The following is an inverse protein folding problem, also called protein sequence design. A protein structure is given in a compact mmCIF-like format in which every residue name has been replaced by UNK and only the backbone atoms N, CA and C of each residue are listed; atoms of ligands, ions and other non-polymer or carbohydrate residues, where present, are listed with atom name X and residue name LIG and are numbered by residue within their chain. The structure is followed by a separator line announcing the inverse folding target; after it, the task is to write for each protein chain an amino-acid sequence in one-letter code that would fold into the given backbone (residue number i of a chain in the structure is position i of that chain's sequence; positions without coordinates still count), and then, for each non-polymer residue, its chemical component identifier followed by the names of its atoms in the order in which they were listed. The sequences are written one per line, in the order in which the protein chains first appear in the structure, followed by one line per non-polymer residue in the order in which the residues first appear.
data_IF_400382155849
#
_entry.id   IF_400382155849
#
_cell.length_a   1.000
_cell.length_b   1.000
_cell.length_c   1.000
_cell.angle_alpha   90.00
_cell.angle_beta   90.00
_cell.angle_gamma   90.00
#
_symmetry.space_group_name_H-M   'P 1'
#
loop_
_entity.id
_entity.type
_entity.pdbx_description
1 polymer ?
#
# COMPACT_ATOMS: atom_id res chain seq x y z
N UNK A 1 51.58 14.19 2.89
CA UNK A 1 51.67 12.80 1.71
C UNK A 1 50.26 12.19 2.20
N UNK A 2 49.54 13.06 1.58
CA UNK A 2 47.87 12.31 1.52
C UNK A 2 47.01 12.43 0.52
N UNK A 3 47.29 11.06 -0.11
CA UNK A 3 46.29 10.61 -1.25
C UNK A 3 44.83 11.19 -1.24
N UNK A 4 44.74 11.80 -2.18
CA UNK A 4 42.57 12.22 -2.37
C UNK A 4 42.24 10.60 -3.00
N UNK A 5 41.45 9.98 -2.54
CA UNK A 5 41.10 8.94 -3.27
C UNK A 5 39.80 9.47 -3.85
N UNK A 6 39.75 9.66 -5.66
CA UNK A 6 38.54 9.76 -5.94
C UNK A 6 37.78 8.41 -5.90
N UNK A 7 36.53 8.66 -5.37
CA UNK A 7 35.16 7.58 -5.51
C UNK A 7 35.33 7.65 -7.35
N UNK A 8 35.64 6.69 -7.88
CA UNK A 8 34.83 6.60 -9.40
C UNK A 8 33.72 6.54 -9.42
N UNK A 9 32.75 7.40 -10.00
CA UNK A 9 31.26 7.09 -10.29
C UNK A 9 31.45 5.87 -11.39
N UNK A 10 30.14 5.24 -11.27
CA UNK A 10 30.53 4.25 -12.06
C UNK A 10 29.82 4.60 -13.21
N UNK A 11 30.21 5.23 -14.54
CA UNK A 11 30.07 5.49 -15.68
C UNK A 11 28.73 3.78 -16.22
N UNK A 12 27.57 3.99 -16.27
CA UNK A 12 27.01 2.73 -16.75
C UNK A 12 27.29 3.07 -18.43
N UNK A 13 27.09 1.79 -18.99
CA UNK A 13 27.68 2.11 -20.45
C UNK A 13 26.57 2.10 -21.36
N UNK A 14 26.54 2.46 -22.80
CA UNK A 14 25.88 3.02 -23.69
C UNK A 14 24.71 2.23 -23.59
N UNK A 15 25.10 0.75 -23.31
CA UNK A 15 24.17 -0.26 -23.72
C UNK A 15 23.41 -0.28 -22.90
N UNK A 16 23.50 0.12 -20.86
CA UNK A 16 22.60 0.32 -20.30
C UNK A 16 21.72 1.12 -20.52
N UNK A 17 22.25 2.92 -20.98
CA UNK A 17 21.90 3.66 -20.73
C UNK A 17 20.20 3.46 -22.09
N UNK A 18 20.61 2.56 -23.05
CA UNK A 18 19.55 2.10 -23.93
C UNK A 18 18.96 1.04 -23.46
N UNK A 19 18.93 0.11 -22.85
CA UNK A 19 18.31 -1.02 -22.44
C UNK A 19 17.26 0.28 -21.03
N UNK A 20 18.18 1.24 -19.87
CA UNK A 20 16.90 1.97 -19.68
C UNK A 20 16.19 2.62 -20.28
N UNK A 21 16.51 3.36 -21.37
CA UNK A 21 15.65 3.80 -22.33
C UNK A 21 14.29 3.20 -22.59
N UNK A 22 14.17 1.94 -22.98
CA UNK A 22 13.28 1.32 -22.74
C UNK A 22 12.47 0.61 -21.77
N UNK A 23 12.66 0.79 -20.76
CA UNK A 23 11.93 0.32 -19.33
C UNK A 23 10.58 1.16 -19.66
N UNK A 24 9.22 0.39 -19.10
CA UNK A 24 7.82 1.48 -19.10
C UNK A 24 8.44 2.34 -18.21
N UNK A 25 7.72 4.03 -18.53
CA UNK A 25 7.78 4.78 -17.43
C UNK A 25 6.31 4.96 -16.97
N UNK A 26 5.03 4.93 -18.32
CA UNK A 26 3.85 5.11 -17.83
C UNK A 26 2.91 4.18 -18.84
N UNK A 27 1.44 3.65 -18.46
CA UNK A 27 0.48 2.65 -18.98
C UNK A 27 -0.24 3.95 -19.19
N UNK A 28 -1.07 3.79 -20.44
CA UNK A 28 -2.53 4.24 -20.94
C UNK A 28 -3.53 2.99 -21.27
N UNK A 29 -4.75 3.78 -20.24
CA UNK A 29 -5.69 2.45 -20.76
C UNK A 29 -6.98 3.07 -21.16
N UNK A 30 -6.95 2.99 -22.91
CA UNK A 30 -8.63 3.80 -23.66
C UNK A 30 -9.22 2.57 -23.79
N UNK A 31 -10.44 3.03 -24.35
CA UNK A 31 -11.57 2.10 -23.74
C UNK A 31 -11.35 0.70 -25.12
N UNK A 32 -10.20 0.67 -25.26
CA UNK A 32 -10.06 -0.36 -26.66
C UNK A 32 -8.48 -1.18 -26.55
N UNK A 33 -7.70 0.03 -25.45
CA UNK A 33 -6.49 -0.21 -25.64
C UNK A 33 -5.70 -0.18 -24.43
N UNK A 34 -4.51 -1.04 -24.50
CA UNK A 34 -3.32 -1.09 -23.19
C UNK A 34 -2.21 -0.89 -24.22
N UNK A 35 -2.21 0.72 -23.62
CA UNK A 35 -0.50 1.00 -24.53
C UNK A 35 0.78 1.28 -22.72
N UNK A 36 1.93 1.15 -23.31
CA UNK A 36 2.74 1.07 -22.25
C UNK A 36 3.80 2.07 -23.19
N UNK A 37 4.42 3.18 -22.27
CA UNK A 37 5.71 3.80 -22.94
C UNK A 37 6.88 3.80 -21.94
N UNK A 38 7.78 3.90 -22.90
CA UNK A 38 9.05 4.03 -22.52
C UNK A 38 9.53 5.89 -23.15
N UNK A 39 10.35 6.19 -21.76
CA UNK A 39 10.66 7.95 -21.93
C UNK A 39 9.89 8.87 -21.27
N UNK A 40 10.50 9.73 -20.83
CA UNK A 40 9.80 10.94 -20.24
C UNK A 40 9.82 12.27 -21.06
N UNK A 41 10.43 12.52 -21.59
CA UNK A 41 10.96 13.72 -22.66
C UNK A 41 10.31 13.52 -24.11
N UNK A 42 10.38 12.09 -24.45
CA UNK A 42 10.58 11.26 -26.07
C UNK A 42 9.88 9.88 -25.48
N UNK A 43 8.82 10.07 -25.19
CA UNK A 43 8.17 8.80 -25.19
C UNK A 43 7.42 7.92 -26.36
N UNK A 44 8.18 6.80 -26.37
CA UNK A 44 8.23 5.83 -26.96
C UNK A 44 7.29 5.04 -26.66
N UNK A 45 5.71 4.51 -27.57
CA UNK A 45 5.28 3.24 -26.92
C UNK A 45 6.25 1.97 -27.42
N UNK A 46 5.92 1.07 -26.29
CA UNK A 46 6.92 0.04 -26.49
C UNK A 46 5.98 -1.85 -26.43
N UNK A 47 4.48 -1.01 -26.08
CA UNK A 47 3.96 -2.14 -25.48
C UNK A 47 2.29 -1.53 -26.09
N UNK A 48 1.20 -2.77 -27.13
CA UNK A 48 0.01 -1.89 -27.48
C UNK A 48 -0.78 -3.78 -27.23
N UNK A 49 -2.20 -3.90 -26.83
CA UNK A 49 -2.49 -4.57 -26.58
C UNK A 49 -4.44 -4.45 -27.04
N UNK A 50 -4.81 -4.44 -27.98
CA UNK A 50 -6.51 -4.23 -28.24
C UNK A 50 -7.53 -5.27 -26.91
N UNK A 51 -7.45 -4.33 -26.00
CA UNK A 51 -8.26 -5.21 -24.95
C UNK A 51 -9.84 -4.54 -25.08
N UNK A 52 -10.46 -5.66 -25.12
CA UNK A 52 -12.10 -6.19 -25.69
C UNK A 52 -12.54 -5.97 -24.13
N UNK A 53 -12.50 -6.12 -22.94
CA UNK A 53 -12.64 -6.12 -21.67
C UNK A 53 -12.56 -4.55 -21.30
N UNK A 54 -11.73 -3.61 -21.89
CA UNK A 54 -11.29 -2.16 -21.79
C UNK A 54 -12.65 -1.62 -21.22
N UNK A 55 -13.81 -1.80 -22.28
CA UNK A 55 -15.33 -0.99 -22.34
C UNK A 55 -15.66 -1.90 -21.31
N UNK A 56 -15.16 -3.05 -20.44
CA UNK A 56 -16.06 -2.59 -19.28
C UNK A 56 -15.29 -2.45 -17.75
N UNK A 57 -13.79 -1.62 -17.94
CA UNK A 57 -12.90 -1.19 -17.17
C UNK A 57 -12.36 -2.53 -16.15
N UNK A 58 -11.64 -3.20 -17.21
CA UNK A 58 -9.99 -3.84 -17.12
C UNK A 58 -9.14 -3.19 -16.14
N UNK A 59 -8.89 -3.81 -15.20
CA UNK A 59 -8.16 -3.87 -14.47
C UNK A 59 -6.39 -3.56 -14.84
N UNK A 60 -5.53 -3.45 -14.57
CA UNK A 60 -4.12 -3.38 -15.02
C UNK A 60 -3.64 -2.89 -13.71
N UNK A 61 -2.06 -3.49 -13.61
CA UNK A 61 -1.26 -3.28 -12.25
C UNK A 61 0.25 -3.60 -12.83
N UNK A 62 1.46 -2.54 -12.31
CA UNK A 62 2.69 -2.79 -12.24
C UNK A 62 3.36 -3.72 -11.61
N UNK A 63 3.93 -4.77 -11.49
CA UNK A 63 4.68 -5.05 -10.75
C UNK A 63 5.68 -4.14 -9.89
N UNK A 64 6.15 -4.23 -7.90
CA UNK A 64 6.80 -2.67 -7.26
C UNK A 64 7.82 -2.68 -7.84
N UNK A 65 8.48 -3.27 -8.41
CA UNK A 65 9.85 -2.93 -9.10
C UNK A 65 9.76 -2.90 -10.96
N UNK A 66 8.19 -2.41 -11.40
CA UNK A 66 8.32 -2.65 -12.87
C UNK A 66 8.68 -3.50 -13.96
N UNK A 67 9.02 -4.78 -12.88
CA UNK A 67 9.53 -5.87 -14.03
C UNK A 67 8.38 -6.61 -14.54
N UNK A 68 7.69 -6.69 -14.18
CA UNK A 68 5.97 -7.21 -14.69
C UNK A 68 4.99 -6.13 -14.86
N UNK A 69 3.87 -6.46 -15.81
CA UNK A 69 2.61 -5.96 -16.40
C UNK A 69 1.94 -6.86 -16.88
N UNK A 70 0.57 -6.29 -15.70
CA UNK A 70 -0.14 -7.53 -15.90
C UNK A 70 -1.44 -6.72 -15.85
N UNK A 71 -2.51 -7.52 -16.29
CA UNK A 71 -3.85 -6.96 -17.08
C UNK A 71 -4.83 -8.18 -16.98
N UNK A 72 -6.10 -7.48 -16.82
CA UNK A 72 -7.78 -8.64 -17.15
C UNK A 72 -7.65 -8.25 -18.38
N UNK A 73 -8.12 -9.48 -19.27
CA UNK A 73 -9.06 -9.42 -20.13
C UNK A 73 -9.66 -10.86 -20.51
N UNK A 74 -9.25 -11.63 -21.58
CA UNK A 74 -9.98 -12.81 -21.48
C UNK A 74 -9.22 -13.81 -20.34
N UNK A 75 -8.19 -13.41 -20.13
CA UNK A 75 -7.68 -14.26 -18.99
C UNK A 75 -6.65 -13.18 -18.45
N UNK A 76 -5.87 -13.39 -16.89
CA UNK A 76 -5.07 -12.43 -16.48
C UNK A 76 -3.68 -12.96 -17.76
N UNK A 77 -3.14 -11.54 -18.29
CA UNK A 77 -1.93 -11.74 -18.95
C UNK A 77 -1.06 -11.14 -18.06
N UNK A 78 0.06 -11.11 -17.86
CA UNK A 78 1.57 -11.22 -17.35
C UNK A 78 3.04 -10.86 -18.49
N UNK A 79 2.91 -9.85 -19.10
CA UNK A 79 4.43 -9.95 -19.72
C UNK A 79 5.50 -9.07 -18.44
N UNK A 80 6.45 -9.55 -19.42
CA UNK A 80 7.42 -9.14 -18.52
C UNK A 80 7.82 -8.00 -19.46
N UNK A 81 7.95 -6.34 -18.36
CA UNK A 81 8.44 -5.50 -19.12
C UNK A 81 10.03 -5.14 -20.08
N UNK A 82 10.57 -5.83 -19.63
CA UNK A 82 12.37 -5.57 -20.40
C UNK A 82 12.13 -5.94 -21.59
N UNK A 83 11.34 -6.94 -22.11
CA UNK A 83 11.24 -7.52 -23.99
C UNK A 83 9.57 -7.37 -23.94
N UNK A 84 8.89 -7.49 -23.32
CA UNK A 84 7.28 -7.25 -23.45
C UNK A 84 7.11 -8.24 -24.02
N UNK A 85 7.61 -9.57 -23.52
CA UNK A 85 6.91 -10.71 -23.79
C UNK A 85 6.00 -11.54 -22.83
N UNK A 86 5.22 -12.16 -23.05
CA UNK A 86 4.60 -12.83 -22.80
C UNK A 86 4.67 -13.62 -21.46
N UNK A 87 5.28 -13.66 -20.29
CA UNK A 87 5.93 -14.39 -18.62
C UNK A 87 4.69 -15.47 -18.33
N UNK A 88 3.73 -15.00 -18.25
CA UNK A 88 2.22 -16.13 -17.46
C UNK A 88 0.84 -15.76 -18.32
N UNK A 89 0.06 -16.06 -18.05
CA UNK A 89 -1.42 -16.06 -18.53
C UNK A 89 -1.82 -17.14 -17.59
N UNK A 90 -2.78 -16.75 -16.54
CA UNK A 90 -4.00 -17.89 -15.90
C UNK A 90 -5.04 -17.54 -16.13
N UNK A 91 -6.24 -18.59 -16.32
CA UNK A 91 -7.31 -18.48 -16.70
C UNK A 91 -7.99 -18.28 -15.82
N UNK A 92 -8.58 -16.78 -15.83
CA UNK A 92 -9.42 -15.98 -14.98
C UNK A 92 -9.59 -14.70 -15.70
N UNK A 93 -10.49 -14.48 -15.95
CA UNK A 93 -11.67 -13.33 -16.88
C UNK A 93 -12.16 -12.06 -16.00
N UNK A 94 -12.59 -12.33 -14.62
CA UNK A 94 -13.37 -12.03 -14.13
C UNK A 94 -13.23 -10.88 -12.96
N UNK A 95 -11.29 -11.22 -12.46
CA UNK A 95 -10.98 -10.02 -11.71
C UNK A 95 -10.87 -8.82 -12.09
N UNK A 96 -11.43 -8.19 -11.38
CA UNK A 96 -11.57 -6.53 -11.35
C UNK A 96 -10.21 -5.39 -10.42
N UNK A 97 -9.67 -6.64 -9.55
CA UNK A 97 -8.72 -5.98 -8.95
C UNK A 97 -6.98 -7.20 -8.83
N UNK A 98 -6.23 -7.09 -9.36
CA UNK A 98 -4.74 -7.22 -9.21
C UNK A 98 -3.71 -6.97 -8.02
N UNK A 99 -2.68 -7.50 -7.43
CA UNK A 99 -1.97 -7.37 -6.63
C UNK A 99 -0.60 -7.95 -6.91
N UNK A 100 0.56 -7.55 -7.42
CA UNK A 100 1.43 -8.21 -6.77
C UNK A 100 2.21 -7.87 -5.32
N UNK A 101 2.42 -9.43 -4.86
CA UNK A 101 3.58 -9.39 -3.83
C UNK A 101 5.11 -8.60 -3.39
N UNK A 102 5.70 -8.34 -2.52
CA UNK A 102 6.77 -7.86 -2.66
C UNK A 102 8.00 -7.77 -3.20
N UNK A 103 8.22 -9.29 -3.61
CA UNK A 103 9.13 -9.36 -4.77
C UNK A 103 8.56 -10.35 -6.24
N UNK A 104 7.15 -9.91 -6.12
CA UNK A 104 6.60 -10.27 -7.41
C UNK A 104 6.87 -11.93 -7.51
N UNK A 105 6.97 -12.96 -6.24
CA UNK A 105 6.79 -14.23 -6.61
C UNK A 105 5.29 -14.53 -6.57
N UNK A 106 4.00 -13.83 -6.11
CA UNK A 106 2.94 -14.00 -6.42
C UNK A 106 1.95 -13.23 -7.09
N UNK A 107 0.88 -13.09 -7.84
CA UNK A 107 0.26 -12.49 -8.28
C UNK A 107 -1.49 -12.96 -7.38
N UNK A 108 -2.10 -11.60 -6.47
CA UNK A 108 -3.12 -11.46 -6.26
C UNK A 108 -4.55 -11.09 -7.78
N UNK A 109 -5.46 -12.20 -7.68
CA UNK A 109 -6.96 -11.60 -8.65
C UNK A 109 -7.79 -11.65 -7.57
N UNK A 110 -8.75 -10.58 -7.88
CA UNK A 110 -9.79 -10.84 -6.84
C UNK A 110 -11.09 -10.16 -7.94
N UNK A 111 -12.21 -10.71 -7.72
CA UNK A 111 -13.30 -10.44 -8.07
C UNK A 111 -14.30 -10.01 -6.83
N UNK A 112 -15.11 -9.18 -7.17
CA UNK A 112 -16.14 -9.07 -5.86
C UNK A 112 -16.97 -10.47 -5.63
N UNK A 113 -17.42 -10.20 -4.28
CA UNK A 113 -18.33 -11.72 -4.07
C UNK A 113 -19.28 -11.39 -4.06
N UNK A 114 -20.26 -12.17 -5.09
CA UNK A 114 -21.69 -12.42 -5.72
C UNK A 114 -21.60 -13.33 -5.15
N UNK A 115 -23.56 -13.53 -4.31
CA UNK A 115 -24.05 -14.17 -3.73
C UNK A 115 -25.32 -14.52 -5.31
N UNK A 116 -25.16 -14.90 -6.84
CA UNK A 116 -26.55 -15.50 -7.05
C UNK A 116 -27.61 -16.62 -6.87
N UNK A 117 -28.74 -16.04 -6.69
CA UNK A 117 -29.94 -16.46 -5.94
C UNK A 117 -29.99 -18.20 -6.48
N UNK A 118 -29.53 -18.71 -5.73
CA UNK A 118 -29.86 -20.25 -6.00
C UNK A 118 -28.23 -21.13 -6.13
N UNK A 119 -27.63 -20.61 -6.10
CA UNK A 119 -26.34 -21.11 -6.16
C UNK A 119 -25.51 -21.38 -4.27
N UNK A 120 -25.62 -22.83 -4.36
CA UNK A 120 -25.00 -23.16 -3.00
C UNK A 120 -23.76 -23.17 -2.30
N UNK A 121 -22.84 -23.24 -3.55
CA UNK A 121 -21.21 -23.49 -3.56
C UNK A 121 -21.12 -21.53 -3.55
N UNK A 122 -20.54 -21.60 -2.45
CA UNK A 122 -19.24 -20.32 -2.26
C UNK A 122 -18.27 -20.53 -3.12
N UNK A 123 -18.37 -19.78 -4.16
CA UNK A 123 -16.89 -19.68 -4.91
C UNK A 123 -15.88 -18.95 -4.53
N UNK A 124 -14.49 -19.10 -4.62
CA UNK A 124 -13.39 -18.88 -4.28
C UNK A 124 -13.40 -17.53 -5.30
N UNK A 125 -13.33 -16.40 -4.39
CA UNK A 125 -13.42 -14.62 -5.20
C UNK A 125 -11.71 -14.14 -4.83
N UNK A 126 -10.91 -14.46 -4.16
CA UNK A 126 -9.72 -14.30 -4.30
C UNK A 126 -8.80 -15.45 -4.65
N UNK A 127 -7.80 -14.96 -5.74
CA UNK A 127 -6.75 -16.37 -6.05
C UNK A 127 -4.95 -16.17 -6.00
N UNK A 128 -4.00 -16.38 -5.46
CA UNK A 128 -3.17 -16.78 -5.36
C UNK A 128 -2.52 -17.39 -6.52
N UNK A 129 -1.62 -16.88 -7.60
CA UNK A 129 -1.27 -17.44 -8.76
C UNK A 129 0.34 -16.98 -8.17
N UNK A 130 1.38 -18.59 -8.33
CA UNK A 130 2.62 -18.37 -8.62
C UNK A 130 3.12 -17.60 -9.62
N UNK A 131 3.87 -16.36 -9.62
CA UNK A 131 4.66 -15.68 -10.79
C UNK A 131 5.69 -16.89 -11.35
N UNK A 132 6.39 -17.42 -10.25
CA UNK A 132 7.53 -18.13 -10.98
C UNK A 132 7.60 -19.71 -11.49
N UNK A 133 6.17 -20.65 -11.23
CA UNK A 133 5.83 -21.79 -11.78
C UNK A 133 4.71 -21.53 -12.96
N UNK A 134 3.95 -20.64 -12.50
CA UNK A 134 2.31 -20.26 -13.38
C UNK A 134 1.36 -21.14 -12.60
N UNK A 135 1.22 -21.37 -11.14
CA UNK A 135 0.21 -22.28 -10.84
C UNK A 135 -0.37 -21.54 -9.94
N UNK A 136 -1.62 -21.87 -10.23
CA UNK A 136 -2.30 -21.29 -8.71
C UNK A 136 -2.02 -21.82 -7.05
N UNK A 137 -1.89 -21.03 -6.09
CA UNK A 137 -1.32 -21.35 -4.96
C UNK A 137 -2.31 -21.75 -3.59
N UNK A 138 -3.23 -20.62 -3.98
CA UNK A 138 -4.17 -21.09 -3.06
C UNK A 138 -5.65 -20.74 -3.60
N UNK A 139 -6.60 -20.73 -3.11
CA UNK A 139 -7.57 -19.92 -3.18
C UNK A 139 -8.71 -19.49 -2.06
N UNK A 140 -8.89 -18.28 -1.59
CA UNK A 140 -9.70 -18.02 -0.67
C UNK A 140 -11.65 -17.04 -1.04
N UNK A 141 -12.19 -17.56 0.05
CA UNK A 141 -13.18 -17.06 0.09
C UNK A 141 -13.26 -15.69 0.43
N UNK A 142 -13.54 -14.21 0.25
CA UNK A 142 -13.45 -12.73 0.51
C UNK A 142 -14.33 -11.89 0.23
N UNK A 143 -15.29 -11.86 1.36
CA UNK A 143 -16.43 -10.63 1.40
C UNK A 143 -16.56 -9.26 1.41
N UNK A 144 -15.62 -9.01 1.82
CA UNK A 144 -14.87 -7.77 2.27
C UNK A 144 -14.38 -7.40 0.98
N UNK A 145 -14.34 -6.43 0.47
CA UNK A 145 -14.02 -5.61 -0.89
C UNK A 145 -13.15 -4.60 -0.11
N UNK A 146 -13.17 -4.29 0.76
CA UNK A 146 -11.84 -3.36 1.62
C UNK A 146 -10.93 -4.05 1.75
N UNK A 147 -11.14 -4.81 2.85
CA UNK A 147 -10.01 -6.04 3.01
C UNK A 147 -9.12 -6.74 2.59
N UNK A 148 -9.26 -6.52 0.97
CA UNK A 148 -9.88 -7.84 -0.12
C UNK A 148 -8.12 -8.27 -0.18
N UNK A 149 -7.06 -7.53 0.19
CA UNK A 149 -5.91 -7.62 -0.79
C UNK A 149 -5.26 -8.29 1.18
N UNK A 150 -4.69 -9.84 0.57
CA UNK A 150 -3.72 -10.39 2.05
C UNK A 150 -2.17 -9.35 1.55
N UNK A 151 -1.66 -9.39 2.63
CA UNK A 151 -0.45 -8.57 2.51
C UNK A 151 0.68 -9.42 2.78
N UNK A 152 1.94 -8.93 2.42
CA UNK A 152 3.51 -9.46 3.11
C UNK A 152 4.07 -8.63 3.29
N UNK A 153 5.37 -9.30 4.46
CA UNK A 153 6.25 -8.91 4.45
C UNK A 153 7.36 -8.60 3.20
N UNK A 154 8.25 -7.58 3.29
CA UNK A 154 9.14 -7.17 2.39
C UNK A 154 9.88 -8.36 1.48
N UNK A 155 10.08 -8.79 2.71
CA UNK A 155 10.94 -10.13 2.20
C UNK A 155 10.34 -11.55 1.82
N UNK A 156 8.74 -11.67 1.82
CA UNK A 156 7.58 -12.20 1.46
C UNK A 156 7.45 -13.74 2.59
N UNK A 157 8.20 -13.22 3.88
CA UNK A 157 8.57 -14.44 4.72
C UNK A 157 7.29 -15.14 5.54
N UNK A 158 6.65 -13.56 5.61
CA UNK A 158 4.95 -13.60 6.44
C UNK A 158 3.53 -13.20 5.13
N UNK A 159 2.77 -14.20 5.29
CA UNK A 159 1.29 -12.99 4.55
C UNK A 159 0.29 -13.18 5.61
N UNK A 160 -0.38 -12.38 5.87
CA UNK A 160 -1.32 -11.58 6.37
C UNK A 160 -2.71 -11.44 6.27
N UNK A 161 -3.96 -11.89 6.58
CA UNK A 161 -4.68 -11.86 5.99
C UNK A 161 -5.91 -11.80 6.86
N UNK A 162 -7.12 -10.72 6.78
CA UNK A 162 -8.19 -10.48 7.44
C UNK A 162 -9.05 -11.53 7.10
N UNK A 163 -9.92 -11.73 8.35
CA UNK A 163 -10.94 -12.89 7.99
C UNK A 163 -11.63 -12.51 9.24
N UNK A 164 -12.79 -11.57 8.68
CA UNK A 164 -13.55 -11.06 9.54
C UNK A 164 -12.97 -10.12 10.91
N UNK A 165 -13.13 -10.78 12.48
CA UNK A 165 -12.08 -10.07 13.13
C UNK A 165 -10.92 -10.76 13.35
N UNK A 166 -10.30 -11.33 12.55
CA UNK A 166 -9.56 -12.33 12.82
C UNK A 166 -8.28 -11.88 12.28
N UNK A 167 -7.17 -11.41 12.51
CA UNK A 167 -5.81 -11.54 11.89
C UNK A 167 -5.00 -12.35 11.39
N UNK A 168 -4.94 -13.74 10.59
CA UNK A 168 -4.58 -14.37 10.56
C UNK A 168 -2.87 -14.15 9.49
N UNK A 169 -1.60 -15.32 10.44
CA UNK A 169 -0.42 -15.15 9.52
C UNK A 169 -0.13 -16.67 8.93
N UNK A 170 0.32 -16.44 7.79
CA UNK A 170 0.42 -17.64 6.96
C UNK A 170 2.08 -17.73 6.82
N UNK A 171 2.75 -18.66 6.72
CA UNK A 171 4.34 -19.36 6.35
C UNK A 171 3.56 -19.33 4.47
N UNK A 172 4.69 -18.51 3.64
CA UNK A 172 4.22 -18.58 2.02
C UNK A 172 4.35 -20.48 1.89
N UNK A 173 4.94 -21.43 2.30
CA UNK A 173 5.20 -22.37 1.49
C UNK A 173 3.69 -23.33 1.95
N UNK A 174 2.59 -22.89 2.88
CA UNK A 174 1.53 -23.24 3.24
C UNK A 174 0.28 -22.41 3.52
N UNK A 175 -0.49 -21.74 2.44
CA UNK A 175 -0.92 -20.95 2.94
C UNK A 175 -2.94 -21.54 2.97
N UNK A 176 -2.89 -22.53 3.38
CA UNK A 176 -4.13 -23.72 3.69
C UNK A 176 -4.26 -23.46 5.19
N UNK A 177 -3.14 -23.55 5.78
CA UNK A 177 -3.27 -23.13 7.59
C UNK A 177 -2.03 -22.14 7.99
N UNK A 178 -2.84 -21.37 9.04
CA UNK A 178 -2.74 -20.39 9.37
C UNK A 178 -1.36 -20.99 10.40
N UNK A 179 -0.23 -20.33 10.97
CA UNK A 179 0.30 -20.42 11.76
C UNK A 179 0.40 -19.69 13.03
N UNK A 180 0.01 -18.62 12.90
CA UNK A 180 -0.61 -17.69 14.09
C UNK A 180 -1.85 -17.05 13.74
N UNK A 181 -2.42 -16.64 15.10
CA UNK A 181 -3.50 -15.61 14.41
C UNK A 181 -4.17 -14.55 15.24
N UNK A 182 -3.95 -13.60 15.24
CA UNK A 182 -4.28 -12.02 16.22
C UNK A 182 -6.05 -11.88 16.19
N UNK A 183 -6.32 -12.55 17.42
CA UNK A 183 -8.13 -12.12 17.57
C UNK A 183 -8.71 -10.96 18.08
N UNK A 184 -8.94 -9.75 17.52
CA UNK A 184 -9.75 -8.87 18.68
C UNK A 184 -10.79 -8.34 18.36
N UNK A 185 -11.99 -8.15 19.40
CA UNK A 185 -13.38 -7.67 19.13
C UNK A 185 -12.59 -6.75 18.18
N UNK A 186 -14.27 -6.70 16.78
CA UNK A 186 -14.08 -5.43 15.98
C UNK A 186 -13.33 -4.92 15.16
N UNK A 187 -11.76 -5.65 15.13
CA UNK A 187 -10.58 -5.59 13.96
C UNK A 187 -11.19 -5.55 12.67
N UNK A 188 -11.06 -4.23 12.18
CA UNK A 188 -12.04 -4.73 10.47
C UNK A 188 -11.22 -3.80 9.96
N UNK A 189 -9.70 -3.11 9.81
CA UNK A 189 -8.25 -2.51 8.83
C UNK A 189 -7.12 -3.52 9.55
N UNK A 190 -5.95 -3.50 8.90
CA UNK A 190 -4.61 -3.83 9.12
C UNK A 190 -3.92 -3.47 8.76
N UNK A 191 -2.28 -2.75 8.55
CA UNK A 191 -1.76 -2.97 7.83
C UNK A 191 0.21 -3.53 8.22
N UNK A 192 0.65 -4.32 7.23
CA UNK A 192 2.18 -4.64 7.46
C UNK A 192 3.14 -3.43 7.11
N UNK A 193 3.74 -3.27 8.00
CA UNK A 193 4.95 -2.69 7.96
C UNK A 193 6.08 -2.37 6.77
N UNK A 194 6.45 -1.84 5.74
CA UNK A 194 7.39 -1.61 5.28
C UNK A 194 9.07 -1.89 5.50
N UNK A 195 9.75 -2.37 4.22
CA UNK A 195 11.16 -2.36 5.08
C UNK A 195 11.45 -3.54 5.19
N UNK A 196 13.09 -4.12 5.75
CA UNK A 196 13.32 -4.97 6.38
C UNK A 196 12.70 -5.07 7.49
N UNK A 197 13.17 -6.82 8.06
CA UNK A 197 13.06 -6.82 9.31
C UNK A 197 13.87 -6.22 10.62
N UNK A 198 13.12 -6.11 11.63
CA UNK A 198 11.50 -6.49 12.31
C UNK A 198 10.85 -6.42 11.50
N UNK A 199 9.76 -6.96 11.67
CA UNK A 199 8.05 -6.54 11.26
C UNK A 199 7.39 -6.32 11.70
N UNK A 200 6.50 -5.54 11.65
CA UNK A 200 5.64 -4.85 12.48
C UNK A 200 4.01 -4.93 11.66
N UNK A 201 2.96 -5.25 12.48
CA UNK A 201 1.76 -4.95 12.02
C UNK A 201 0.87 -3.67 12.92
N UNK A 202 0.32 -2.72 12.09
CA UNK A 202 -0.37 -1.75 12.70
C UNK A 202 -1.79 -2.47 12.62
N UNK A 203 -3.22 -2.65 13.49
CA UNK A 203 -4.71 -2.89 13.34
C UNK A 203 -5.12 -1.58 14.00
N UNK A 204 -6.55 -2.11 13.63
CA UNK A 204 -7.30 -0.80 13.84
C UNK A 204 -8.37 -2.00 13.89
N UNK A 205 -9.22 -1.38 15.54
CA UNK A 205 -10.45 -1.87 15.92
C UNK A 205 -11.22 -1.03 16.29
N UNK A 206 -12.80 -1.21 15.74
CA UNK A 206 -13.92 -0.09 15.72
C UNK A 206 -14.41 0.30 16.77
N UNK A 207 -15.14 1.40 17.22
CA UNK A 207 -15.52 1.14 18.51
C UNK A 207 -16.53 0.29 18.97
N UNK A 208 -16.89 -0.12 20.23
CA UNK A 208 -18.24 -0.35 20.61
C UNK A 208 -18.74 0.41 21.76
N UNK A 209 -19.94 -0.07 22.44
CA UNK A 209 -20.31 0.26 23.74
C UNK A 209 -19.58 0.13 24.91
N UNK A 210 -18.55 -0.33 25.02
CA UNK A 210 -17.87 -0.39 25.89
C UNK A 210 -16.11 0.24 25.88
N UNK A 211 -15.76 0.42 24.82
CA UNK A 211 -14.21 0.49 24.23
C UNK A 211 -14.29 1.86 22.90
N UNK A 212 -13.70 2.38 22.98
CA UNK A 212 -13.19 3.36 22.02
C UNK A 212 -12.51 2.75 21.21
N UNK A 213 -12.40 3.62 19.01
CA UNK A 213 -11.57 2.73 18.48
C UNK A 213 -10.33 2.53 18.91
N UNK A 214 -9.56 1.86 18.50
CA UNK A 214 -8.04 2.11 18.40
C UNK A 214 -7.22 1.39 17.28
N UNK A 215 -5.90 2.55 17.60
CA UNK A 215 -4.59 1.42 16.35
C UNK A 215 -3.89 1.05 17.46
N UNK A 216 -3.45 0.05 17.38
CA UNK A 216 -2.68 -0.90 18.16
C UNK A 216 -1.33 -1.28 17.34
N UNK A 217 -0.36 -1.44 17.26
CA UNK A 217 0.98 -1.61 16.98
C UNK A 217 1.62 -2.88 17.63
N UNK A 218 1.36 -3.94 16.77
CA UNK A 218 2.60 -5.11 17.62
C UNK A 218 3.66 -5.73 16.48
N UNK A 219 4.35 -6.17 17.46
CA UNK A 219 5.13 -7.18 16.27
C UNK A 219 4.65 -8.10 15.33
N UNK A 220 5.75 -8.73 14.39
CA UNK A 220 5.03 -9.14 13.47
C UNK A 220 6.00 -10.82 12.92
N UNK A 221 6.07 -11.81 13.85
CA UNK A 221 7.00 -13.06 13.87
C UNK A 221 6.11 -14.16 13.71
N UNK A 222 6.66 -15.09 12.90
CA UNK A 222 5.87 -16.65 12.91
C UNK A 222 6.15 -17.29 14.02
N UNK A 223 7.84 -17.07 14.54
CA UNK A 223 8.45 -17.71 15.58
C UNK A 223 7.85 -16.93 17.01
N UNK A 224 7.65 -16.06 17.51
CA UNK A 224 7.56 -15.08 18.34
C UNK A 224 6.08 -14.76 18.53
N UNK A 225 5.95 -14.70 20.01
CA UNK A 225 4.13 -13.88 20.19
C UNK A 225 4.41 -13.09 19.84
N UNK A 226 2.68 -12.42 19.17
CA UNK A 226 2.65 -11.20 18.47
C UNK A 226 1.65 -10.66 19.73
N UNK A 227 3.12 -9.60 20.61
CA UNK A 227 2.83 -8.45 21.12
C UNK A 227 2.83 -7.20 21.05
N UNK A 228 2.03 -6.70 21.89
CA UNK A 228 1.32 -4.88 21.60
C UNK A 228 2.63 -4.22 21.96
N UNK A 229 3.20 -3.26 21.06
CA UNK A 229 4.11 -2.19 20.93
C UNK A 229 3.65 -0.88 21.71
N UNK A 230 2.43 -0.73 21.21
CA UNK A 230 2.41 0.72 21.63
C UNK A 230 0.85 0.56 21.16
N UNK A 231 -0.10 1.39 21.42
CA UNK A 231 -1.53 1.55 21.58
C UNK A 231 -2.51 3.23 21.44
N UNK A 232 -3.04 3.44 20.32
CA UNK A 232 -3.89 4.76 20.72
C UNK A 232 -5.44 4.55 20.45
N UNK A 233 -6.17 4.75 21.42
CA UNK A 233 -7.72 4.82 21.59
C UNK A 233 -7.79 6.66 21.30
N UNK A 234 -8.85 6.67 20.03
CA UNK A 234 -9.52 7.63 19.49
C UNK A 234 -10.95 7.80 19.07
N UNK A 235 -11.56 8.61 18.99
CA UNK A 235 -12.77 8.60 17.70
C UNK A 235 -12.48 8.39 16.44
N UNK A 236 -12.65 6.85 15.62
CA UNK A 236 -12.99 7.42 13.91
C UNK A 236 -13.86 6.27 14.15
N UNK A 237 -14.44 6.33 12.38
CA UNK A 237 -15.24 5.17 11.78
C UNK A 237 -14.95 4.61 10.62
N UNK A 238 -13.44 4.98 9.97
CA UNK A 238 -12.16 4.10 9.89
C UNK A 238 -10.63 4.95 9.65
N UNK A 239 -9.67 4.01 9.47
CA UNK A 239 -8.13 4.94 9.73
C UNK A 239 -7.73 4.74 8.41
N UNK A 240 -6.55 5.67 8.11
CA UNK A 240 -5.78 5.00 7.19
C UNK A 240 -4.62 4.95 7.65
N UNK A 241 -3.43 4.25 7.38
CA UNK A 241 -2.12 3.90 7.74
C UNK A 241 -1.03 4.17 6.98
N UNK A 242 -0.25 5.32 6.90
CA UNK A 242 0.76 5.97 6.25
C UNK A 242 1.81 5.30 7.09
N UNK A 243 2.42 4.36 6.53
CA UNK A 243 3.92 3.97 7.51
C UNK A 243 4.92 4.67 6.44
N UNK A 244 6.28 4.80 7.34
CA UNK A 244 7.23 5.03 6.89
C UNK A 244 8.49 4.13 6.16
N UNK A 245 8.89 4.50 5.41
CA UNK A 245 9.34 3.62 4.45
C UNK A 245 10.54 2.48 5.52
N UNK A 246 11.14 2.53 6.16
CA UNK A 246 11.60 1.58 7.09
C UNK A 246 10.80 0.76 8.49
N UNK A 247 9.28 0.66 8.11
CA UNK A 247 8.53 0.17 8.51
C UNK A 247 8.80 0.02 10.19
N UNK A 248 9.14 1.36 10.54
CA UNK A 248 9.87 2.12 12.01
C UNK A 248 8.75 2.69 12.96
N UNK A 249 7.96 3.86 11.98
CA UNK A 249 6.66 4.12 12.52
C UNK A 249 5.46 4.01 11.10
N UNK A 250 4.71 4.57 12.30
CA UNK A 250 2.88 5.11 11.30
C UNK A 250 2.45 5.87 11.48
N UNK A 251 1.96 6.66 10.58
CA UNK A 251 1.00 7.66 10.84
C UNK A 251 -0.61 7.18 10.65
N UNK A 252 -1.34 7.19 11.88
CA UNK A 252 -2.78 7.24 11.69
C UNK A 252 -3.85 8.25 11.74
N UNK A 253 -4.52 8.05 10.36
CA UNK A 253 -5.46 8.79 10.09
C UNK A 253 -6.52 8.61 10.72
N UNK A 254 -7.36 9.13 11.71
CA UNK A 254 -8.53 8.73 12.40
C UNK A 254 -9.36 9.62 11.89
N UNK A 255 -10.53 8.71 11.27
CA UNK A 255 -11.41 9.50 9.95
C UNK A 255 -12.96 9.56 10.89
N UNK A 256 -13.47 10.22 10.98
CA UNK A 256 -15.08 10.30 11.60
C UNK A 256 -15.72 10.69 10.06
N UNK A 257 -16.36 10.16 9.62
CA UNK A 257 -17.45 10.55 8.66
C UNK A 257 -18.77 12.04 8.96
N UNK A 258 -18.88 11.57 10.36
CA UNK A 258 -20.16 12.76 10.82
C UNK A 258 -19.16 12.95 12.20
N UNK A 259 -19.05 14.69 12.36
CA UNK A 259 -18.59 15.46 13.16
C UNK A 259 -19.22 15.51 14.36
N UNK A 260 -19.12 14.78 15.67
CA UNK A 260 -20.36 14.76 16.75
C UNK A 260 -20.29 16.47 17.65
N UNK A 261 -19.45 17.29 16.67
CA UNK A 261 -20.19 18.98 17.31
C UNK A 261 -20.69 19.34 16.33
N UNK A 262 -21.14 18.48 15.14
CA UNK A 262 -21.71 19.14 14.24
C UNK A 262 -21.77 20.39 13.50
N UNK A 263 -19.93 20.55 13.63
CA UNK A 263 -19.46 21.76 13.10
C UNK A 263 -18.88 21.70 12.07
N UNK A 264 -18.83 20.57 11.19
CA UNK A 264 -18.46 20.12 9.57
C UNK A 264 -19.59 18.99 9.29
N UNK A 265 -20.42 19.22 7.69
CA UNK A 265 -21.22 18.05 7.60
C UNK A 265 -20.37 16.95 7.00
N UNK A 266 -19.43 17.33 6.34
CA UNK A 266 -18.10 16.40 5.97
C UNK A 266 -16.89 15.72 7.03
N UNK A 267 -17.45 15.38 8.26
CA UNK A 267 -16.92 14.80 9.32
C UNK A 267 -15.32 15.62 9.68
N UNK A 268 -14.79 14.71 10.61
CA UNK A 268 -13.39 15.50 11.10
C UNK A 268 -12.54 14.13 11.01
N UNK A 269 -10.65 14.62 10.72
CA UNK A 269 -9.67 13.97 10.70
C UNK A 269 -8.71 14.74 11.69
N UNK A 270 -8.18 13.36 12.22
CA UNK A 270 -6.97 13.42 13.06
C UNK A 270 -5.65 12.77 13.38
N UNK A 271 -4.76 13.25 13.05
CA UNK A 271 -3.55 12.20 12.88
C UNK A 271 -3.12 12.24 14.21
N UNK A 272 -2.30 10.67 14.07
CA UNK A 272 -1.84 10.48 15.24
C UNK A 272 -0.26 9.67 14.50
N UNK A 273 0.76 9.74 15.61
CA UNK A 273 2.25 8.88 15.46
C UNK A 273 2.37 7.56 16.31
N UNK A 274 2.17 6.30 15.80
CA UNK A 274 2.71 5.20 16.67
C UNK A 274 4.63 4.88 16.17
N UNK A 275 5.07 4.39 16.98
CA UNK A 275 6.53 4.04 17.08
C UNK A 275 6.75 2.60 17.01
N UNK A 276 7.52 2.33 16.74
CA UNK A 276 8.45 0.73 17.06
C UNK A 276 9.07 1.04 18.53
N UNK A 277 9.43 2.05 18.89
CA UNK A 277 10.00 2.50 20.17
C UNK A 277 9.02 2.67 21.28
N UNK A 278 7.24 2.53 21.31
CA UNK A 278 6.49 2.37 21.92
C UNK A 278 5.64 4.14 22.21
N UNK A 279 6.30 4.91 21.11
CA UNK A 279 5.81 6.61 21.17
C UNK A 279 4.17 5.97 20.75
N UNK A 280 3.42 6.48 21.09
CA UNK A 280 2.19 6.71 20.90
C UNK A 280 1.22 7.63 21.12
N UNK A 281 1.17 8.67 20.10
CA UNK A 281 0.35 10.23 20.80
C UNK A 281 0.10 11.32 19.23
N UNK A 282 -1.12 12.53 19.91
CA UNK A 282 -1.25 13.27 18.91
C UNK A 282 -0.17 14.25 18.43
N UNK A 283 -0.17 14.35 16.74
CA UNK A 283 0.28 15.53 16.02
C UNK A 283 -0.67 16.47 16.32
N UNK A 284 0.11 17.46 16.69
CA UNK A 284 -0.40 19.08 17.12
C UNK A 284 -0.50 19.56 15.94
N UNK A 285 -1.61 19.43 15.61
CA UNK A 285 -2.09 20.85 14.17
C UNK A 285 -3.09 21.54 14.36
N UNK A 286 -2.05 22.54 14.52
CA UNK A 286 -2.53 24.39 15.18
C UNK A 286 -3.64 24.54 14.03
N UNK A 287 -4.37 24.25 13.07
CA UNK A 287 -5.08 25.10 12.52
C UNK A 287 -6.22 24.30 11.87
N UNK A 288 -7.44 24.99 12.01
CA UNK A 288 -8.82 24.27 11.78
C UNK A 288 -8.85 23.76 10.51
N UNK A 289 -9.58 22.60 10.21
CA UNK A 289 -9.64 22.18 8.49
C UNK A 289 -9.26 20.55 8.58
N UNK A 290 -9.60 20.10 7.55
CA UNK A 290 -9.39 18.93 7.20
C UNK A 290 -7.14 18.51 6.30
N UNK A 291 -7.52 17.52 6.76
CA UNK A 291 -5.93 16.98 6.43
C UNK A 291 -5.37 16.84 4.97
N UNK A 292 -5.23 17.57 4.00
CA UNK A 292 -5.08 17.37 2.68
C UNK A 292 -4.04 16.31 2.12
N UNK A 293 -2.88 16.11 2.93
CA UNK A 293 -1.90 15.05 2.59
C UNK A 293 -1.02 14.89 3.69
N UNK A 294 -0.35 13.40 3.56
CA UNK A 294 0.98 13.20 4.79
C UNK A 294 1.66 12.90 3.39
N UNK A 295 2.90 13.12 3.41
CA UNK A 295 4.03 12.00 3.00
C UNK A 295 5.45 11.90 4.07
N UNK A 296 6.15 11.17 3.76
CA UNK A 296 7.34 10.36 4.63
C UNK A 296 8.59 10.85 4.21
N UNK A 297 9.37 11.70 4.77
CA UNK A 297 10.65 11.97 4.13
C UNK A 297 11.46 10.11 4.14
N UNK A 298 11.73 10.26 2.69
CA UNK A 298 12.52 9.22 2.51
C UNK A 298 13.05 8.42 3.51
N UNK A 299 13.92 9.58 3.95
CA UNK A 299 14.81 9.19 5.49
C UNK A 299 14.39 8.51 6.47
N UNK A 300 12.69 8.34 6.23
CA UNK A 300 12.02 8.13 7.84
C UNK A 300 12.07 8.46 8.78
N UNK A 301 12.50 9.65 8.83
CA UNK A 301 12.63 10.42 10.48
C UNK A 301 11.73 11.71 10.44
N UNK A 302 11.55 11.72 9.33
CA UNK A 302 10.35 13.43 9.04
C UNK A 302 9.03 12.75 8.49
N UNK A 303 8.43 13.72 8.63
CA UNK A 303 7.00 13.71 7.38
C UNK A 303 7.06 15.27 7.57
N UNK A 304 5.64 15.85 6.53
CA UNK A 304 5.00 16.64 6.36
C UNK A 304 3.75 16.31 6.30
N UNK A 305 3.09 17.43 6.50
CA UNK A 305 1.25 16.92 7.16
C UNK A 305 1.10 18.65 6.10
N UNK A 306 -0.33 18.69 5.03
CA UNK A 306 -0.95 19.88 4.56
C UNK A 306 -2.53 19.69 5.37
N UNK A 307 -2.26 20.94 6.28
CA UNK A 307 -3.94 20.60 6.90
C UNK A 307 -4.17 22.19 6.83
N UNK A 308 -5.47 21.93 7.26
CA UNK A 308 -6.42 23.53 7.98
C UNK A 308 -7.31 23.73 6.41
N UNK A 309 -7.80 24.73 6.70
CA UNK A 309 -8.81 25.43 5.73
C UNK A 309 -7.70 26.46 4.84
N UNK A 310 -8.16 26.10 3.11
CA UNK A 310 -7.35 26.53 2.21
C UNK A 310 -7.48 28.15 2.43
N UNK A 311 -6.61 29.23 2.25
CA UNK A 311 -4.79 28.65 2.38
C UNK A 311 -4.39 27.79 3.31
N UNK A 312 -3.90 27.11 2.98
CA UNK A 312 -3.44 25.33 4.08
C UNK A 312 -2.26 25.76 4.09
N UNK A 313 -1.81 24.88 5.62
CA UNK A 313 -0.60 25.24 6.16
C UNK A 313 0.22 24.31 5.51
N UNK A 314 0.91 24.17 5.84
CA UNK A 314 1.89 22.64 5.46
C UNK A 314 3.33 22.43 6.61
N UNK A 315 3.55 21.80 7.45
CA UNK A 315 4.15 21.87 8.31
C UNK A 315 5.42 20.14 8.56
N UNK A 316 6.23 20.37 8.88
CA UNK A 316 7.58 19.57 8.64
C UNK A 316 7.40 18.88 10.26
N UNK A 317 7.42 17.45 10.87
CA UNK A 317 7.35 17.19 12.17
C UNK A 317 8.86 15.77 12.19
N UNK A 318 9.26 15.23 13.63
CA UNK A 318 9.39 14.44 13.88
C UNK A 318 9.02 13.37 14.02
N UNK A 319 9.76 12.25 14.55
CA UNK A 319 9.47 10.47 15.17
C UNK A 319 8.79 11.20 16.56
N UNK A 320 8.83 12.58 17.21
CA UNK A 320 7.93 12.69 18.37
C UNK A 320 6.59 13.58 18.23
N UNK A 321 6.76 13.67 17.18
CA UNK A 321 5.52 14.89 16.30
C UNK A 321 6.27 16.21 16.71
N UNK A 322 7.03 16.55 17.07
CA UNK A 322 7.55 18.01 17.28
C UNK A 322 7.61 18.38 15.98
N UNK A 323 6.49 19.75 15.87
CA UNK A 323 7.09 20.48 14.43
C UNK A 323 8.33 21.06 14.28
N UNK A 324 9.07 20.60 13.21
CA UNK A 324 11.01 21.27 12.64
C UNK A 324 10.88 22.13 12.06
N UNK A 325 9.99 22.31 11.43
CA UNK A 325 9.79 23.60 9.93
C UNK A 325 8.28 23.48 9.50
N UNK A 326 7.77 25.02 9.19
CA UNK A 326 6.22 25.67 9.47
C UNK A 326 6.58 26.46 7.98
N UNK A 327 6.09 25.89 6.92
CA UNK A 327 6.20 26.57 5.31
C UNK A 327 4.96 27.73 5.16
N UNK A 328 4.61 27.99 5.94
CA UNK A 328 3.30 29.09 6.02
C UNK A 328 2.16 28.29 5.79
N UNK A 329 1.22 29.47 5.14
CA UNK A 329 -0.29 29.05 4.65
C UNK A 329 -0.42 29.68 2.93
N UNK A 330 -0.78 28.55 2.17
CA UNK A 330 -0.56 28.47 0.67
C UNK A 330 -1.64 27.88 0.48
N UNK A 331 -2.25 28.31 -1.21
CA UNK A 331 -3.32 27.35 -2.04
C UNK A 331 -2.37 25.73 -2.67
N UNK A 332 -2.06 24.93 -1.15
CA UNK A 332 -1.85 23.46 -1.36
C UNK A 332 -2.81 22.95 -0.92
N UNK A 333 -3.22 21.64 -1.28
CA UNK A 333 -3.50 20.04 -0.84
C UNK A 333 -2.56 18.41 -0.86
N UNK A 334 -1.48 18.73 -1.50
CA UNK A 334 -0.34 17.69 -1.68
C UNK A 334 0.61 18.05 -1.37
N UNK A 335 1.50 16.89 -0.51
CA UNK A 335 2.89 16.95 -0.47
C UNK A 335 3.84 15.78 -0.69
N UNK A 336 4.71 15.62 -1.50
CA UNK A 336 5.20 14.50 -2.08
C UNK A 336 6.70 15.28 -2.11
N UNK A 337 7.80 14.15 -0.86
CA UNK A 337 9.23 14.12 -1.38
C UNK A 337 9.44 13.55 -2.41
N UNK A 338 10.56 14.03 -3.31
CA UNK A 338 11.32 13.30 -3.94
C UNK A 338 12.22 12.39 -3.26
N UNK A 339 12.30 10.77 -4.22
CA UNK A 339 12.92 9.67 -3.53
C UNK A 339 14.35 10.10 -2.72
N UNK A 340 14.88 11.00 -2.82
CA UNK A 340 16.40 11.32 -2.11
C UNK A 340 16.05 12.42 -0.90
N UNK A 341 14.83 12.62 -0.52
CA UNK A 341 14.15 13.73 0.08
C UNK A 341 14.97 15.40 0.48
N UNK A 342 15.92 15.43 -1.14
CA UNK A 342 16.53 17.12 -0.85
C UNK A 342 15.47 18.04 -1.79
N UNK A 343 13.94 17.35 -2.19
CA UNK A 343 13.21 18.22 -2.60
C UNK A 343 11.37 17.81 -2.17
N UNK A 344 10.69 18.94 -1.84
CA UNK A 344 9.62 18.61 -1.66
C UNK A 344 8.68 19.52 -2.51
N UNK A 345 7.73 18.97 -3.69
CA UNK A 345 6.94 19.50 -4.06
C UNK A 345 5.43 19.40 -2.35
N UNK A 346 4.99 20.48 -3.01
CA UNK A 346 3.82 21.03 -2.21
C UNK A 346 2.72 22.01 -2.78
#
# INVERSE_FOLDING_TARGET
MLAKIRLAKPMSTDAEKAELGRLPKFALRDDRNITVYAGITNPVQVFNHECRACISGTTLTFSNDGKYFAFCDKKIFVYKCSKWRLHAAFDENEATNLFFSPKNSVLCTFKPYSTAVGVTSVESNLKLWSIVTGKLLCEWVQKNIVSWRPMWTADESIVARLVGSELCFFAPENLDRYVQKLTLPKLSSFSLSPGPAPFHVAVYTASSREKMASARLYNCSLNWPIDIIACKNFQADRVDFHWNKNGTAVLVMAILDVDPQNKSYYGSENLHLMTTCGVACNVPLDREGPIHSVDWHPGSKLFCVVYGYIPSKAALFDLKANRVFDFGCEPRNEVHFNRFGNYILS
#
